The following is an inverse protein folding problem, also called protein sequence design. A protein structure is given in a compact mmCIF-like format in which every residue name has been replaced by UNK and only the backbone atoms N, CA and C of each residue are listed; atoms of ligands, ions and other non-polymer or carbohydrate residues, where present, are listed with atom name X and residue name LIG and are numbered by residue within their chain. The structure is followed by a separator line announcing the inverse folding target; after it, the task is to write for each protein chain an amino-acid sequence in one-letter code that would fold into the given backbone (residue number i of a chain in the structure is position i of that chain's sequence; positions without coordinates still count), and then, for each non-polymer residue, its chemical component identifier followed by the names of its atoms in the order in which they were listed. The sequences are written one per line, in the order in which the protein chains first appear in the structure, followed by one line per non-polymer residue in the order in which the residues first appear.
data_IF_276582610998
#
_entry.id   IF_276582610998
#
_cell.length_a   1.000
_cell.length_b   1.000
_cell.length_c   1.000
_cell.angle_alpha   90.00
_cell.angle_beta   90.00
_cell.angle_gamma   90.00
#
_symmetry.space_group_name_H-M   'P 1'
#
loop_
_entity.id
_entity.type
_entity.pdbx_description
1 polymer ?
#
# COMPACT_ATOMS: atom_id res chain seq x y z
N UNK A 1 13.09 3.47 -2.09
CA UNK A 1 13.32 1.52 -2.67
C UNK A 1 12.19 2.29 -3.85
N UNK A 2 12.35 2.48 -5.16
CA UNK A 2 11.13 2.30 -6.11
C UNK A 2 11.25 0.73 -6.52
N UNK A 3 9.65 0.48 -7.51
CA UNK A 3 9.72 -0.67 -7.65
C UNK A 3 10.53 -1.41 -8.17
N UNK A 4 11.31 -0.83 -9.86
CA UNK A 4 12.41 -1.34 -10.02
C UNK A 4 13.57 -1.48 -9.44
N UNK A 5 13.72 -0.64 -8.37
CA UNK A 5 14.82 -1.44 -7.26
C UNK A 5 14.93 -2.81 -6.35
N UNK A 6 13.61 -2.67 -6.06
CA UNK A 6 12.65 -3.97 -5.61
C UNK A 6 12.84 -5.10 -6.63
N UNK A 7 12.66 -5.06 -7.55
CA UNK A 7 12.36 -6.00 -8.26
C UNK A 7 14.32 -6.43 -8.44
N UNK A 8 15.09 -5.83 -8.60
CA UNK A 8 16.07 -6.23 -9.15
C UNK A 8 17.23 -6.29 -7.18
N UNK A 9 16.37 -5.93 -6.41
CA UNK A 9 17.04 -6.60 -5.28
C UNK A 9 16.96 -8.14 -4.99
N UNK A 10 15.16 -8.58 -5.25
CA UNK A 10 14.72 -10.00 -5.34
C UNK A 10 15.77 -10.68 -6.16
N UNK A 11 15.33 -10.56 -7.62
CA UNK A 11 16.52 -11.22 -8.65
C UNK A 11 17.87 -11.09 -7.98
N UNK A 12 18.70 -10.30 -7.63
CA UNK A 12 19.94 -10.48 -6.92
C UNK A 12 20.29 -12.05 -5.67
N UNK A 13 18.91 -11.91 -4.73
CA UNK A 13 18.57 -12.38 -4.14
C UNK A 13 18.64 -13.61 -4.22
N UNK A 14 17.64 -14.18 -5.06
CA UNK A 14 16.78 -15.49 -5.71
C UNK A 14 17.73 -15.72 -7.24
N UNK A 15 18.93 -16.27 -7.10
CA UNK A 15 19.35 -16.43 -8.56
C UNK A 15 18.90 -17.32 -9.63
N UNK A 16 18.14 -18.15 -8.89
CA UNK A 16 17.10 -19.39 -9.76
C UNK A 16 15.91 -18.86 -10.36
N UNK A 17 15.55 -17.36 -9.94
CA UNK A 17 14.36 -17.07 -10.76
C UNK A 17 14.54 -15.89 -11.91
N UNK A 18 14.38 -15.89 -12.79
CA UNK A 18 14.16 -15.09 -14.26
C UNK A 18 13.91 -13.78 -13.90
N UNK A 19 14.43 -12.64 -14.10
CA UNK A 19 14.02 -11.52 -13.59
C UNK A 19 12.95 -10.87 -14.51
N UNK A 20 12.38 -11.61 -15.26
CA UNK A 20 10.97 -11.40 -16.09
C UNK A 20 9.79 -12.27 -15.38
N UNK A 21 10.19 -12.92 -14.61
CA UNK A 21 9.20 -14.09 -13.74
C UNK A 21 9.34 -13.03 -11.98
N UNK A 22 10.04 -12.32 -11.53
CA UNK A 22 9.69 -11.38 -10.56
C UNK A 22 9.31 -10.54 -10.76
N UNK A 23 9.40 -9.77 -12.45
CA UNK A 23 8.70 -8.52 -12.33
C UNK A 23 7.27 -8.92 -12.62
N UNK A 24 6.71 -9.69 -13.35
CA UNK A 24 5.66 -10.32 -13.66
C UNK A 24 4.74 -10.76 -12.14
N UNK A 25 5.41 -11.43 -11.09
CA UNK A 25 5.33 -11.95 -10.02
C UNK A 25 4.23 -10.81 -8.90
N UNK A 26 5.34 -9.57 -9.09
CA UNK A 26 5.07 -8.44 -8.42
C UNK A 26 3.86 -7.57 -8.71
N UNK A 27 4.12 -7.64 -9.87
CA UNK A 27 2.77 -6.60 -10.76
C UNK A 27 1.83 -7.46 -10.57
N UNK A 28 1.85 -9.07 -10.45
CA UNK A 28 0.23 -9.65 -10.03
C UNK A 28 0.49 -9.23 -8.63
N UNK A 29 0.69 -9.43 -7.80
CA UNK A 29 0.52 -9.22 -6.70
C UNK A 29 0.14 -7.85 -6.11
N UNK A 30 0.69 -6.80 -6.86
CA UNK A 30 0.55 -5.58 -6.44
C UNK A 30 -1.17 -5.53 -6.92
N UNK A 31 -1.68 -6.10 -8.23
CA UNK A 31 -3.11 -5.79 -9.02
C UNK A 31 -4.07 -6.82 -8.25
N UNK A 32 -3.67 -7.69 -7.35
CA UNK A 32 -4.63 -8.37 -6.50
C UNK A 32 -4.69 -7.36 -5.47
N UNK A 33 -4.15 -6.75 -4.68
CA UNK A 33 -3.96 -6.08 -3.75
C UNK A 33 -5.03 -5.01 -4.02
N UNK A 34 -4.75 -4.47 -5.04
CA UNK A 34 -5.21 -3.34 -5.74
C UNK A 34 -7.44 -3.71 -5.56
N UNK A 35 -7.09 -5.01 -6.33
CA UNK A 35 -8.59 -5.39 -6.48
C UNK A 35 -8.86 -5.96 -5.05
N UNK A 36 -8.81 -6.21 -3.93
CA UNK A 36 -9.61 -6.71 -3.17
C UNK A 36 -9.14 -5.48 -2.26
N UNK A 37 -8.59 -4.32 -2.19
CA UNK A 37 -9.39 -3.16 -1.80
C UNK A 37 -10.23 -2.39 -2.14
N UNK A 38 -10.71 -2.86 -3.96
CA UNK A 38 -11.61 -2.02 -4.73
C UNK A 38 -12.44 -2.44 -4.24
N UNK A 39 -12.82 -4.34 -3.99
CA UNK A 39 -14.05 -4.87 -3.47
C UNK A 39 -14.37 -4.88 -2.03
N UNK A 40 -13.83 -3.58 -1.12
CA UNK A 40 -14.10 -3.68 0.39
C UNK A 40 -13.18 -4.37 1.24
N UNK A 41 -12.34 -5.63 0.59
CA UNK A 41 -11.63 -6.39 1.39
C UNK A 41 -10.57 -5.97 2.09
N UNK A 42 -10.08 -6.86 3.17
CA UNK A 42 -9.16 -6.59 3.91
C UNK A 42 -8.01 -6.86 3.35
N UNK A 43 -6.63 -6.87 3.26
CA UNK A 43 -5.41 -7.84 3.62
C UNK A 43 -5.00 -7.91 4.76
N UNK A 44 -4.02 -9.08 4.98
CA UNK A 44 -3.73 -9.07 5.94
C UNK A 44 -2.05 -10.04 5.83
N UNK A 45 -0.94 -9.43 6.16
CA UNK A 45 0.18 -10.05 5.53
C UNK A 45 0.93 -10.20 7.11
N UNK A 46 0.88 -11.19 7.89
CA UNK A 46 1.47 -11.31 8.70
C UNK A 46 2.74 -10.98 9.27
N UNK A 47 3.37 -10.55 10.33
CA UNK A 47 4.51 -10.52 10.71
C UNK A 47 5.05 -8.11 9.75
N UNK A 48 4.00 -8.56 8.68
CA UNK A 48 4.45 -6.86 7.60
C UNK A 48 3.22 -6.19 8.34
N UNK A 49 1.61 -6.70 8.11
CA UNK A 49 0.85 -5.63 8.43
C UNK A 49 -0.50 -6.07 8.06
N UNK A 50 -1.53 -4.91 7.72
CA UNK A 50 -2.40 -5.69 7.62
C UNK A 50 -3.04 -3.70 6.34
N UNK A 51 -3.50 -3.90 5.54
CA UNK A 51 -4.61 -2.64 4.98
C UNK A 51 -6.02 -3.30 4.60
N UNK A 52 -6.79 -2.08 4.71
CA UNK A 52 -8.22 -1.89 5.67
C UNK A 52 -8.56 -0.64 5.04
N UNK A 53 -10.07 -0.97 4.47
CA UNK A 53 -10.84 0.98 4.13
C UNK A 53 -10.92 1.78 5.16
N UNK A 54 -11.03 2.73 5.51
CA UNK A 54 -11.81 3.68 5.90
C UNK A 54 -12.51 4.55 5.27
N UNK A 55 -14.23 4.74 5.92
CA UNK A 55 -14.65 5.89 5.63
C UNK A 55 -14.53 7.16 5.78
N UNK A 56 -14.72 8.10 5.24
CA UNK A 56 -14.54 9.07 5.54
C UNK A 56 -16.19 10.36 4.81
N UNK A 57 -16.99 10.29 6.16
CA UNK A 57 -17.93 11.00 5.94
C UNK A 57 -17.92 11.96 4.97
N UNK A 58 -19.11 12.46 4.29
CA UNK A 58 -19.02 13.72 3.42
C UNK A 58 -18.66 15.11 4.36
N UNK A 59 -18.15 15.68 4.22
CA UNK A 59 -17.71 17.16 4.38
C UNK A 59 -17.47 18.41 3.38
N UNK A 60 -17.34 19.49 3.81
CA UNK A 60 -17.53 20.70 3.58
C UNK A 60 -16.00 21.09 3.60
N UNK A 61 -14.51 20.96 2.06
CA UNK A 61 -13.56 21.39 2.18
C UNK A 61 -13.59 22.76 1.79
N UNK A 62 -12.00 23.30 1.99
CA UNK A 62 -11.71 24.39 0.94
C UNK A 62 -10.63 24.36 -0.18
N UNK A 63 -10.78 25.11 -1.16
CA UNK A 63 -9.83 25.40 -2.27
C UNK A 63 -8.51 25.63 -1.48
N UNK A 64 -7.18 25.06 -1.30
CA UNK A 64 -6.13 25.68 -1.20
C UNK A 64 -5.91 26.98 -1.67
N UNK A 65 -5.73 26.97 -3.01
CA UNK A 65 -5.54 28.21 -3.92
C UNK A 65 -6.81 29.34 -3.77
N UNK A 66 -7.78 29.42 -3.44
CA UNK A 66 -8.64 30.24 -3.44
C UNK A 66 -9.35 30.48 -2.12
N UNK A 67 -9.39 29.19 -1.42
CA UNK A 67 -10.15 29.87 -0.29
C UNK A 67 -11.41 29.13 -0.31
N UNK A 68 -12.24 29.44 -1.51
CA UNK A 68 -13.39 29.61 -1.63
C UNK A 68 -13.91 27.54 -0.90
N UNK A 69 -15.26 27.36 -0.58
CA UNK A 69 -15.81 26.22 -0.22
C UNK A 69 -16.22 25.34 -1.30
N UNK A 70 -15.28 24.36 -0.74
CA UNK A 70 -16.28 23.11 -2.15
C UNK A 70 -16.88 21.62 -1.15
N UNK A 71 -17.71 20.81 -1.46
CA UNK A 71 -18.62 20.06 -1.58
C UNK A 71 -17.88 18.90 -1.33
N UNK A 72 -16.99 18.05 -0.49
CA UNK A 72 -16.73 16.53 -0.70
C UNK A 72 -17.16 15.33 -0.12
N UNK A 73 -17.57 14.93 -0.98
CA UNK A 73 -18.65 13.48 -0.90
C UNK A 73 -17.69 12.42 0.19
N UNK A 74 -18.86 11.36 0.19
CA UNK A 74 -18.32 10.47 1.41
C UNK A 74 -17.08 9.40 0.20
N UNK A 75 -16.17 9.30 1.33
CA UNK A 75 -15.25 8.33 0.27
C UNK A 75 -14.61 6.83 1.37
N UNK A 76 -14.03 5.72 0.90
CA UNK A 76 -13.08 5.04 1.99
C UNK A 76 -12.00 5.58 1.04
N UNK A 77 -10.94 5.53 1.71
CA UNK A 77 -9.62 5.68 2.06
C UNK A 77 -8.98 4.44 2.09
N UNK A 78 -7.86 3.51 1.30
CA UNK A 78 -6.74 2.89 2.32
C UNK A 78 -6.45 3.12 3.10
N UNK A 79 -5.94 1.79 4.53
CA UNK A 79 -5.24 2.60 5.42
C UNK A 79 -4.67 1.24 5.40
N UNK A 80 -3.08 1.62 5.90
CA UNK A 80 -2.26 0.62 6.18
C UNK A 80 -1.85 0.63 7.74
N UNK A 81 -1.92 -0.79 8.35
CA UNK A 81 -1.25 -0.55 9.82
C UNK A 81 -0.54 -1.35 9.99
N UNK A 82 1.18 -0.91 10.27
CA UNK A 82 2.36 -1.90 10.39
C UNK A 82 2.20 -3.00 10.92
N UNK A 83 2.65 -4.13 11.23
CA UNK A 83 2.68 -5.10 11.75
C UNK A 83 3.49 -5.11 13.31
N UNK A 84 3.54 -5.49 13.65
CA UNK A 84 4.45 -5.85 15.43
C UNK A 84 6.35 -6.04 14.70
N UNK A 85 5.95 -7.22 13.96
CA UNK A 85 7.61 -7.20 13.77
C UNK A 85 8.15 -6.27 12.78
N UNK A 86 7.24 -5.40 11.64
CA UNK A 86 7.90 -4.46 10.89
C UNK A 86 7.95 -3.01 11.82
N UNK A 87 7.15 -2.90 12.89
CA UNK A 87 7.01 -1.61 14.11
C UNK A 87 8.55 -2.15 14.46
N UNK A 88 8.87 -3.08 14.73
CA UNK A 88 9.73 -3.26 15.81
C UNK A 88 11.34 -2.75 15.02
N UNK A 89 11.44 -3.81 13.96
CA UNK A 89 12.40 -3.04 12.84
C UNK A 89 12.87 -2.18 12.83
N UNK A 90 11.78 -1.07 12.81
CA UNK A 90 11.61 0.08 12.34
C UNK A 90 12.40 0.89 13.27
N UNK A 91 11.89 0.41 14.93
CA UNK A 91 11.83 0.93 15.91
C UNK A 91 13.14 0.70 16.76
N UNK A 92 13.62 -0.49 16.38
CA UNK A 92 15.26 -0.72 17.09
C UNK A 92 16.03 0.47 16.38
N UNK A 93 16.55 1.50 17.63
CA UNK A 93 17.66 2.17 17.79
C UNK A 93 18.76 0.86 17.80
N UNK A 94 19.35 1.58 16.42
CA UNK A 94 21.29 0.95 16.72
C UNK A 94 21.89 1.45 18.26
#
# INVERSE_FOLDING_TARGET
MTKSELIERIVTHQGQLSSKDVELAIKTMLEQMSQALATGDRIEIRGFGSFSLHFRAPRTGRNPKTGESVRLDGKFVPHFKPGKELRDRVNEEE
#
